data_IF_902536771838
#
_entry.id   IF_902536771838
#
_cell.length_a   1.000
_cell.length_b   1.000
_cell.length_c   1.000
_cell.angle_alpha   90.00
_cell.angle_beta   90.00
_cell.angle_gamma   90.00
#
_symmetry.space_group_name_H-M   'P 1'
#
loop_
_entity.id
_entity.type
_entity.pdbx_description
1 polymer ?
#
# COMPACT_ATOMS: atom_id res chain seq x y z
N UNK A 1 3.41 86.47 37.42
CA UNK A 1 2.05 85.72 37.32
C UNK A 1 1.79 85.07 35.95
N UNK A 2 2.04 83.89 35.51
CA UNK A 2 2.48 82.75 34.51
C UNK A 2 3.60 81.67 35.17
N UNK A 3 2.99 80.28 35.68
CA UNK A 3 4.02 79.16 36.16
C UNK A 3 3.93 78.15 35.35
N UNK A 4 5.35 77.86 34.85
CA UNK A 4 6.02 77.02 33.75
C UNK A 4 6.02 75.07 34.32
N UNK A 5 5.12 75.06 34.76
CA UNK A 5 4.91 73.40 35.01
C UNK A 5 5.49 72.46 33.83
N UNK A 6 6.56 71.77 34.16
CA UNK A 6 6.88 70.38 34.07
C UNK A 6 6.65 69.48 33.43
N UNK A 7 7.48 68.46 32.51
CA UNK A 7 7.65 67.11 32.55
C UNK A 7 7.34 66.48 31.56
N UNK A 8 8.13 65.92 30.44
CA UNK A 8 8.69 65.13 30.89
C UNK A 8 8.28 63.66 30.63
N UNK A 9 9.05 62.56 29.39
CA UNK A 9 8.75 61.67 29.32
C UNK A 9 9.04 60.68 27.39
N UNK A 10 10.47 60.88 27.46
CA UNK A 10 10.86 59.57 26.82
C UNK A 10 10.78 58.75 26.65
N UNK A 11 9.74 57.53 26.05
CA UNK A 11 9.47 56.42 25.92
C UNK A 11 9.46 55.69 24.83
N UNK A 12 10.73 54.94 24.31
CA UNK A 12 11.21 53.89 23.72
C UNK A 12 9.98 53.73 22.71
N UNK A 13 10.39 53.90 21.18
CA UNK A 13 9.47 53.14 19.90
C UNK A 13 10.20 52.54 19.40
N UNK A 14 11.15 51.56 20.91
CA UNK A 14 11.94 50.33 19.80
C UNK A 14 11.72 49.12 19.69
N UNK A 15 10.70 48.59 20.83
CA UNK A 15 10.33 47.08 21.30
C UNK A 15 9.14 46.63 20.59
N UNK A 16 8.18 47.23 19.74
CA UNK A 16 6.79 46.61 18.73
C UNK A 16 7.11 46.38 17.32
N UNK A 17 7.82 46.69 16.98
CA UNK A 17 8.29 45.76 15.44
C UNK A 17 9.07 44.73 15.30
N UNK A 18 9.43 43.81 16.28
CA UNK A 18 10.18 42.27 16.49
C UNK A 18 8.78 41.54 16.42
N UNK A 19 7.63 41.89 17.31
CA UNK A 19 7.27 40.86 17.65
C UNK A 19 6.25 40.56 16.83
N UNK A 20 5.74 41.27 15.67
CA UNK A 20 4.79 41.26 14.80
C UNK A 20 5.40 40.59 13.20
N UNK A 21 6.49 40.41 13.49
CA UNK A 21 7.20 39.90 12.29
C UNK A 21 7.52 38.33 12.74
N UNK A 22 7.86 38.03 14.01
CA UNK A 22 7.69 36.28 14.39
C UNK A 22 6.54 35.84 14.82
N UNK A 23 5.45 36.70 15.10
CA UNK A 23 3.68 35.97 14.89
C UNK A 23 3.07 35.55 13.97
N UNK A 24 3.85 36.47 12.42
CA UNK A 24 3.98 36.03 11.34
C UNK A 24 4.38 34.75 10.62
N UNK A 25 5.79 33.95 11.24
CA UNK A 25 5.85 33.05 10.72
C UNK A 25 5.34 31.65 11.64
N UNK A 26 4.14 31.74 12.54
CA UNK A 26 3.33 31.11 13.03
C UNK A 26 2.71 30.26 11.90
N UNK A 27 3.38 29.86 10.89
CA UNK A 27 3.11 29.22 9.58
C UNK A 27 2.10 28.09 10.22
N UNK A 28 0.70 28.95 9.63
CA UNK A 28 -0.15 27.86 9.73
C UNK A 28 0.19 26.02 9.14
N UNK A 29 0.72 25.45 9.88
CA UNK A 29 0.49 24.23 10.14
C UNK A 29 -1.30 23.57 10.11
N UNK A 30 -1.61 24.11 8.93
CA UNK A 30 -3.06 23.23 9.20
C UNK A 30 -2.69 22.03 9.22
N UNK A 31 -3.47 21.43 10.38
CA UNK A 31 -2.92 19.88 10.49
C UNK A 31 -4.13 19.62 8.90
N UNK A 32 -3.01 18.92 8.30
CA UNK A 32 -3.86 17.89 6.77
C UNK A 32 -4.96 17.66 7.76
N UNK A 33 -5.71 18.25 7.58
CA UNK A 33 -6.85 17.11 7.50
C UNK A 33 -7.37 15.68 7.23
N UNK A 34 -6.85 15.12 8.18
CA UNK A 34 -7.26 13.44 8.23
C UNK A 34 -8.74 13.17 8.42
N UNK A 35 -9.88 14.13 7.51
CA UNK A 35 -10.34 14.27 6.58
C UNK A 35 -10.85 13.30 5.86
N UNK A 36 -10.11 12.74 4.66
CA UNK A 36 -9.81 12.44 3.52
C UNK A 36 -8.72 11.23 3.43
N UNK A 37 -8.06 10.91 4.31
CA UNK A 37 -7.19 9.66 4.25
C UNK A 37 -8.18 8.35 3.31
N UNK A 38 -7.69 7.51 2.88
CA UNK A 38 -8.01 6.25 2.43
C UNK A 38 -8.23 5.58 3.89
N UNK A 39 -7.33 5.32 4.29
CA UNK A 39 -7.13 4.42 5.27
C UNK A 39 -7.62 4.97 6.55
N UNK A 40 -8.83 4.28 7.26
CA UNK A 40 -9.16 4.69 8.56
C UNK A 40 -8.38 4.67 9.86
N UNK A 41 -7.02 3.83 9.82
CA UNK A 41 -6.43 2.99 10.80
C UNK A 41 -5.49 1.98 10.05
N UNK A 42 -4.40 2.14 10.38
CA UNK A 42 -3.07 0.84 10.08
C UNK A 42 -3.67 -0.63 10.53
N UNK A 43 -4.35 -0.78 11.50
CA UNK A 43 -4.76 -1.94 11.72
C UNK A 43 -6.21 -1.87 11.82
N UNK A 44 -6.66 -2.88 12.36
CA UNK A 44 -8.00 -3.30 12.22
C UNK A 44 -9.04 -2.31 11.50
N UNK A 45 -9.22 -1.91 9.88
CA UNK A 45 -9.56 -1.56 9.58
C UNK A 45 -10.08 -1.85 8.11
N UNK A 46 -10.62 -1.62 7.26
CA UNK A 46 -11.45 -1.99 6.11
C UNK A 46 -11.01 -1.91 5.13
N UNK A 47 -10.52 -2.02 4.14
CA UNK A 47 -10.79 -0.95 3.11
C UNK A 47 -11.12 -2.19 1.14
N UNK A 48 -11.95 -1.48 0.29
CA UNK A 48 -12.60 -1.80 -0.39
C UNK A 48 -11.54 -2.42 -1.54
N UNK A 49 -12.14 -3.58 -2.78
CA UNK A 49 -11.23 -3.52 -3.78
C UNK A 49 -11.86 -2.98 -5.08
N UNK A 50 -10.69 -2.59 -6.17
CA UNK A 50 -11.07 -2.41 -7.23
C UNK A 50 -11.80 -3.12 -8.63
N UNK A 51 -11.54 -4.60 -7.93
CA UNK A 51 -12.58 -5.54 -8.91
C UNK A 51 -13.63 -5.33 -9.38
N UNK A 52 -14.16 -4.98 -10.19
CA UNK A 52 -15.56 -5.27 -10.65
C UNK A 52 -15.69 -6.99 -10.19
N UNK A 53 -15.89 -7.67 -9.98
CA UNK A 53 -16.54 -8.64 -9.04
C UNK A 53 -16.40 -8.91 -7.38
N UNK A 54 -15.61 -7.63 -6.91
CA UNK A 54 -15.18 -7.25 -5.62
C UNK A 54 -14.73 -8.11 -5.40
N UNK A 55 -14.38 -8.20 -3.45
CA UNK A 55 -12.92 -9.16 -3.31
C UNK A 55 -13.87 -10.32 -3.04
N UNK A 56 -12.53 -11.17 -3.61
CA UNK A 56 -12.94 -13.15 -3.56
C UNK A 56 -13.68 -13.41 -2.11
N UNK A 57 -12.64 -12.94 -0.83
CA UNK A 57 -13.08 -13.64 0.33
C UNK A 57 -13.95 -12.19 0.94
N UNK A 58 -15.21 -11.46 0.75
CA UNK A 58 -15.76 -10.75 0.99
C UNK A 58 -16.86 -11.19 2.33
N UNK A 59 -15.91 -11.64 3.19
CA UNK A 59 -16.77 -12.10 4.69
C UNK A 59 -17.42 -11.15 5.26
N UNK A 60 -18.08 -9.87 4.20
CA UNK A 60 -18.80 -8.83 5.38
C UNK A 60 -19.44 -8.47 4.23
N UNK A 61 -19.72 -8.72 3.55
CA UNK A 61 -20.97 -8.36 1.95
C UNK A 61 -20.94 -7.16 1.66
N UNK A 62 -19.35 -6.47 1.74
CA UNK A 62 -19.25 -5.30 1.19
C UNK A 62 -18.25 -5.03 0.51
N UNK A 63 -17.89 -6.13 -0.16
CA UNK A 63 -16.44 -5.80 -0.81
C UNK A 63 -15.14 -5.33 -0.19
N UNK A 64 -15.00 -5.77 0.88
CA UNK A 64 -13.74 -4.99 2.20
C UNK A 64 -12.43 -6.26 2.40
N UNK A 65 -11.77 -6.08 2.34
CA UNK A 65 -10.93 -6.65 3.03
C UNK A 65 -10.84 -6.28 4.78
N UNK A 66 -10.78 -6.49 5.81
CA UNK A 66 -9.88 -7.06 7.05
C UNK A 66 -8.72 -6.34 7.03
N UNK A 67 -7.75 -5.78 7.49
CA UNK A 67 -6.65 -5.60 7.96
C UNK A 67 -6.34 -5.73 9.20
N UNK A 68 -5.57 -6.89 9.77
CA UNK A 68 -5.65 -7.29 11.12
C UNK A 68 -3.83 -8.17 11.57
N UNK A 69 -3.00 -6.97 11.73
CA UNK A 69 -1.86 -6.07 12.35
C UNK A 69 -1.36 -6.66 13.48
N UNK A 70 -2.46 -7.58 14.10
CA UNK A 70 -2.75 -6.94 15.84
C UNK A 70 -1.34 -7.72 16.45
N UNK A 71 -0.33 -8.37 15.49
CA UNK A 71 0.68 -8.96 16.24
C UNK A 71 1.97 -7.50 15.87
N UNK A 72 2.53 -6.96 16.98
CA UNK A 72 3.74 -6.27 16.64
C UNK A 72 4.41 -6.55 16.00
N UNK A 73 5.45 -6.33 14.48
CA UNK A 73 5.96 -6.70 13.59
C UNK A 73 5.37 -7.68 12.50
N UNK A 74 4.06 -8.39 13.13
CA UNK A 74 4.00 -9.53 12.71
C UNK A 74 3.73 -9.66 11.12
N UNK A 75 4.12 -10.47 10.09
CA UNK A 75 3.61 -10.76 8.96
C UNK A 75 4.43 -9.83 8.33
N UNK A 76 4.79 -8.41 8.78
CA UNK A 76 6.25 -7.87 7.79
C UNK A 76 7.06 -8.75 7.13
N UNK A 77 7.24 -8.76 6.11
CA UNK A 77 8.40 -9.27 4.95
C UNK A 77 8.45 -10.96 4.44
N UNK A 78 6.59 -10.75 5.29
CA UNK A 78 6.57 -12.82 4.98
C UNK A 78 5.91 -13.09 3.28
N UNK A 79 5.35 -12.01 2.39
CA UNK A 79 5.77 -11.96 0.93
C UNK A 79 6.39 -11.08 0.29
N UNK A 80 6.86 -11.43 -0.93
CA UNK A 80 7.74 -10.07 -1.50
C UNK A 80 7.17 -9.64 -2.81
N UNK A 81 7.95 -8.85 -3.67
CA UNK A 81 7.94 -8.63 -4.92
C UNK A 81 8.86 -8.92 -5.44
N UNK A 82 9.32 -9.53 -6.60
CA UNK A 82 10.22 -9.93 -7.37
C UNK A 82 9.84 -10.16 -9.32
N UNK A 83 11.18 -10.05 -9.54
CA UNK A 83 11.17 -9.82 -11.44
C UNK A 83 11.28 -11.54 -11.59
N UNK A 84 11.84 -12.23 -10.80
CA UNK A 84 11.68 -13.57 -10.71
C UNK A 84 11.15 -14.68 -9.77
N UNK A 85 10.34 -15.97 -10.66
CA UNK A 85 9.82 -16.95 -9.65
C UNK A 85 10.74 -17.48 -8.54
N UNK A 86 12.10 -17.66 -9.13
CA UNK A 86 13.38 -18.22 -8.80
C UNK A 86 13.80 -17.22 -7.51
N UNK A 87 13.34 -15.95 -7.57
CA UNK A 87 14.60 -14.57 -6.51
C UNK A 87 12.90 -15.15 -4.91
N UNK A 88 13.11 -15.69 -4.32
CA UNK A 88 11.71 -15.59 -3.70
C UNK A 88 11.66 -14.33 -2.68
N UNK A 89 13.00 -13.44 -2.32
CA UNK A 89 13.45 -12.46 -1.07
C UNK A 89 13.10 -11.20 -1.55
N UNK A 90 12.70 -11.39 -2.95
CA UNK A 90 12.29 -9.96 -4.12
C UNK A 90 13.55 -8.88 -3.95
N UNK A 91 13.53 -7.69 -4.48
CA UNK A 91 14.02 -6.63 -3.82
C UNK A 91 13.16 -5.29 -4.35
N UNK A 92 14.11 -4.36 -3.56
CA UNK A 92 13.39 -2.51 -4.73
C UNK A 92 13.49 -2.67 -6.03
N UNK A 93 12.97 -2.45 -6.82
CA UNK A 93 13.21 -2.76 -8.45
C UNK A 93 12.56 -1.01 -8.76
N UNK A 94 13.20 -0.60 -8.89
CA UNK A 94 13.36 0.97 -9.64
C UNK A 94 13.24 0.96 -11.04
N UNK A 95 12.60 2.42 -11.83
CA UNK A 95 12.41 2.75 -13.37
C UNK A 95 12.30 1.47 -13.94
N UNK A 96 10.92 0.88 -13.46
CA UNK A 96 10.65 -0.26 -14.24
C UNK A 96 9.56 0.27 -15.27
N UNK A 97 9.83 -0.12 -16.77
CA UNK A 97 8.92 0.38 -17.92
C UNK A 97 7.30 0.23 -17.40
N UNK A 98 6.22 1.08 -18.43
CA UNK A 98 5.08 0.85 -18.22
C UNK A 98 4.16 -0.46 -18.19
N UNK A 99 5.18 -1.27 -19.01
CA UNK A 99 4.41 -2.56 -18.92
C UNK A 99 5.19 -3.95 -18.64
N UNK A 100 5.15 -4.90 -18.12
CA UNK A 100 5.80 -6.06 -17.80
C UNK A 100 5.21 -6.64 -16.88
N UNK A 101 6.51 -7.64 -16.38
CA UNK A 101 5.96 -9.15 -15.45
C UNK A 101 6.92 -8.73 -13.98
N UNK A 102 5.75 -9.02 -12.58
CA UNK A 102 6.07 -9.49 -11.38
C UNK A 102 6.01 -10.28 -11.20
N UNK A 103 6.15 -10.99 -9.74
CA UNK A 103 5.79 -12.09 -8.74
C UNK A 103 5.62 -11.67 -7.52
N UNK A 104 4.65 -12.20 -7.26
CA UNK A 104 4.39 -12.01 -5.66
C UNK A 104 4.61 -13.96 -5.01
N UNK A 105 6.32 -13.79 -4.49
CA UNK A 105 6.71 -14.64 -3.61
C UNK A 105 6.12 -14.59 -2.10
N UNK A 106 6.20 -15.63 -1.58
CA UNK A 106 6.14 -16.28 -0.15
C UNK A 106 7.16 -16.69 0.40
N UNK A 107 7.93 -16.53 1.46
CA UNK A 107 9.15 -16.92 2.56
C UNK A 107 8.68 -16.77 3.91
N UNK A 108 7.59 -17.02 4.14
CA UNK A 108 6.72 -16.81 4.99
C UNK A 108 6.96 -17.97 5.98
N UNK A 109 7.39 -18.16 7.02
CA UNK A 109 7.57 -18.88 8.16
C UNK A 109 6.32 -20.29 9.15
N UNK A 110 5.84 -18.61 9.33
CA UNK A 110 4.42 -19.26 10.12
C UNK A 110 3.25 -20.12 9.54
N UNK A 111 3.37 -19.41 8.25
CA UNK A 111 1.96 -19.72 7.63
C UNK A 111 2.59 -20.78 5.94
N UNK A 112 3.68 -20.32 5.79
CA UNK A 112 4.29 -20.69 4.57
C UNK A 112 2.94 -21.02 2.98
N UNK A 113 1.94 -20.33 2.86
CA UNK A 113 0.63 -19.96 2.16
C UNK A 113 -0.46 -19.10 2.45
N UNK A 114 -0.46 -18.40 1.52
CA UNK A 114 -1.71 -17.02 1.71
C UNK A 114 -2.87 -17.74 1.33
N UNK A 115 -4.10 -17.59 1.63
CA UNK A 115 -5.57 -17.94 0.82
C UNK A 115 -5.62 -17.18 -0.25
N UNK A 116 -5.23 -15.97 -0.30
CA UNK A 116 -5.52 -15.29 -1.50
C UNK A 116 -3.64 -13.48 -1.18
N UNK A 117 -3.53 -13.29 -2.71
CA UNK A 117 -3.12 -12.02 -2.12
C UNK A 117 -3.93 -10.48 -2.89
N UNK A 118 -3.28 -9.37 -2.45
CA UNK A 118 -4.31 -8.54 -2.66
C UNK A 118 -2.88 -7.62 -3.33
N UNK A 119 -2.98 -6.84 -4.32
CA UNK A 119 -1.95 -5.80 -4.97
C UNK A 119 -2.13 -4.03 -4.53
N UNK A 120 -1.48 -3.48 -3.98
CA UNK A 120 -1.88 -2.04 -3.85
C UNK A 120 -0.88 -1.44 -5.37
N UNK A 121 -2.17 -1.01 -5.63
CA UNK A 121 -1.50 0.22 -6.68
C UNK A 121 -1.81 1.66 -6.22
N UNK A 122 -0.44 1.99 -6.46
CA UNK A 122 -0.45 3.94 -6.02
C UNK A 122 0.35 4.62 -7.19
N UNK A 123 -0.48 5.83 -7.26
CA UNK A 123 -0.05 6.76 -7.99
C UNK A 123 0.32 8.41 -7.20
N UNK A 124 1.34 9.16 -7.29
CA UNK A 124 1.52 10.64 -6.20
C UNK A 124 0.22 11.07 -6.83
N UNK A 125 -0.55 11.86 -5.72
CA UNK A 125 -1.77 12.73 -5.69
C UNK A 125 -1.58 14.02 -6.91
N UNK A 126 -0.40 14.60 -6.83
CA UNK A 126 -0.27 15.65 -7.49
C UNK A 126 0.18 15.35 -8.78
N UNK A 127 0.03 14.18 -9.31
CA UNK A 127 0.02 13.31 -10.88
C UNK A 127 -1.21 13.56 -11.65
N UNK A 128 -1.59 14.25 -12.91
CA UNK A 128 -2.35 14.04 -13.64
C UNK A 128 -2.38 12.34 -13.89
N UNK A 129 -4.09 12.16 -13.59
CA UNK A 129 -4.33 10.68 -14.04
C UNK A 129 -5.51 10.40 -14.00
N UNK A 130 -6.36 11.65 -15.14
CA UNK A 130 -7.25 11.40 -15.68
C UNK A 130 -7.48 10.20 -16.71
N UNK A 131 -6.72 9.73 -17.09
CA UNK A 131 -6.63 8.77 -18.72
C UNK A 131 -5.58 7.26 -18.12
N UNK A 132 -5.50 7.62 -16.79
CA UNK A 132 -5.03 6.14 -16.14
C UNK A 132 -5.66 5.14 -16.65
N UNK A 133 -5.14 3.91 -17.22
CA UNK A 133 -5.85 2.68 -17.55
C UNK A 133 -4.36 2.10 -17.04
N UNK A 134 -4.93 1.22 -16.51
CA UNK A 134 -3.63 -0.32 -15.79
C UNK A 134 -4.48 -1.42 -15.90
N UNK A 135 -4.39 -2.31 -17.15
CA UNK A 135 -4.56 -3.70 -17.46
C UNK A 135 -3.66 -4.67 -16.08
N UNK A 136 -3.86 -5.50 -16.00
CA UNK A 136 -3.60 -6.53 -15.30
C UNK A 136 -3.96 -8.11 -15.56
N UNK A 137 -2.80 -8.66 -16.48
CA UNK A 137 -3.16 -10.03 -16.34
C UNK A 137 -2.65 -11.17 -15.22
N UNK A 138 -3.20 -11.72 -14.64
CA UNK A 138 -2.90 -12.53 -13.46
C UNK A 138 -2.89 -14.08 -13.93
N UNK A 139 -1.66 -14.75 -13.44
CA UNK A 139 -1.78 -16.35 -13.22
C UNK A 139 -1.61 -17.11 -11.81
N UNK A 140 -1.74 -18.28 -11.08
CA UNK A 140 -1.78 -18.41 -9.97
C UNK A 140 -2.24 -19.55 -9.76
N UNK A 141 -1.97 -19.78 -8.64
CA UNK A 141 -2.41 -20.96 -7.74
C UNK A 141 -4.13 -20.75 -6.90
N UNK A 142 -4.82 -21.74 -7.39
CA UNK A 142 -6.47 -21.11 -6.35
C UNK A 142 -6.71 -22.24 -5.83
N UNK A 143 -7.23 -21.99 -4.53
CA UNK A 143 -7.99 -23.50 -4.26
C UNK A 143 -9.24 -22.81 -3.15
N UNK A 144 -9.47 -23.84 -2.47
CA UNK A 144 -10.69 -23.50 -1.28
C UNK A 144 -9.78 -23.65 0.24
N UNK A 145 -9.93 -22.23 0.73
CA UNK A 145 -9.30 -22.21 1.87
C UNK A 145 -9.49 -23.71 2.73
N UNK A 146 -8.66 -24.27 3.73
CA UNK A 146 -8.69 -25.05 4.50
C UNK A 146 -9.58 -24.95 5.47
N UNK A 147 -10.04 -26.20 6.36
CA UNK A 147 -11.12 -25.79 7.44
C UNK A 147 -10.34 -26.07 8.78
N UNK A 148 -8.94 -25.92 8.34
CA UNK A 148 -7.90 -26.20 10.23
C UNK A 148 -7.03 -25.53 9.80
N UNK A 149 -6.88 -24.27 8.94
CA UNK A 149 -5.32 -23.64 8.69
C UNK A 149 -4.42 -24.08 8.36
N UNK A 150 -4.60 -25.41 7.76
CA UNK A 150 -3.05 -26.63 7.24
C UNK A 150 -3.13 -25.35 5.86
N UNK A 151 -1.65 -25.69 5.62
CA UNK A 151 -1.15 -25.47 4.34
C UNK A 151 -2.20 -26.38 3.26
N UNK A 152 -2.11 -26.09 1.86
CA UNK A 152 -3.06 -26.45 1.51
C UNK A 152 -2.18 -27.70 0.54
N UNK A 153 -2.57 -29.10 0.35
CA UNK A 153 -1.97 -30.11 -0.71
C UNK A 153 -1.94 -29.44 -2.30
N UNK A 154 -1.22 -28.82 -3.08
CA UNK A 154 -1.15 -28.33 -4.02
C UNK A 154 -0.64 -29.20 -5.17
N UNK A 155 -0.57 -29.70 -6.13
CA UNK A 155 -0.02 -29.91 -7.39
C UNK A 155 -0.74 -28.90 -8.86
N UNK A 156 0.04 -28.79 -10.11
CA UNK A 156 -0.14 -28.29 -11.10
C UNK A 156 -1.75 -28.34 -11.56
N UNK A 157 -2.49 -29.12 -11.37
CA UNK A 157 -3.90 -29.06 -11.12
C UNK A 157 -4.72 -27.61 -10.85
N UNK A 158 -4.09 -27.26 -10.15
CA UNK A 158 -4.53 -25.87 -9.10
C UNK A 158 -4.15 -24.61 -9.44
N UNK A 159 -3.18 -24.76 -10.54
CA UNK A 159 -2.85 -23.73 -11.39
C UNK A 159 -3.40 -22.92 -12.11
N UNK A 160 -3.99 -21.89 -12.30
CA UNK A 160 -5.20 -20.91 -13.38
C UNK A 160 -4.00 -20.42 -13.97
N UNK A 161 -4.01 -20.39 -15.16
CA UNK A 161 -3.14 -19.24 -16.26
C UNK A 161 -4.13 -17.82 -16.25
N UNK A 162 -5.55 -17.61 -15.77
CA UNK A 162 -6.42 -16.49 -15.56
C UNK A 162 -6.84 -16.19 -14.44
N UNK A 163 -6.44 -15.92 -13.45
CA UNK A 163 -6.94 -15.90 -12.09
C UNK A 163 -8.05 -14.24 -11.78
N UNK A 164 -7.18 -13.62 -12.79
CA UNK A 164 -7.70 -12.15 -13.10
C UNK A 164 -7.06 -11.86 -14.68
N UNK A 165 -7.88 -10.65 -15.17
CA UNK A 165 -7.84 -10.13 -16.59
C UNK A 165 -8.20 -9.09 -16.54
N UNK A 166 -8.15 -7.85 -16.06
CA UNK A 166 -9.18 -6.93 -15.63
C UNK A 166 -8.39 -5.41 -16.08
N UNK A 167 -8.92 -4.53 -16.54
CA UNK A 167 -8.46 -3.04 -17.13
C UNK A 167 -9.03 -2.22 -15.69
N UNK A 168 -8.61 -1.31 -14.70
CA UNK A 168 -8.24 -0.28 -14.10
C UNK A 168 -8.61 1.03 -14.15
N UNK A 169 -9.35 1.57 -13.93
CA UNK A 169 -9.28 3.14 -14.26
C UNK A 169 -9.20 4.32 -12.96
N UNK A 170 -9.09 5.47 -13.56
CA UNK A 170 -8.96 6.03 -12.69
C UNK A 170 -9.83 6.72 -11.71
N UNK A 171 -11.36 6.43 -11.73
CA UNK A 171 -12.32 5.80 -11.13
C UNK A 171 -12.28 5.06 -10.04
N UNK A 172 -11.68 3.93 -10.24
CA UNK A 172 -11.10 2.64 -9.30
C UNK A 172 -10.56 3.25 -7.91
N UNK A 173 -10.04 4.31 -8.51
CA UNK A 173 -9.37 4.53 -6.80
C UNK A 173 -9.98 5.02 -5.61
N UNK A 174 -9.92 4.64 -4.52
CA UNK A 174 -10.11 4.49 -3.13
C UNK A 174 -10.31 6.07 -3.15
N UNK A 175 -11.18 6.26 -2.00
CA UNK A 175 -11.62 7.52 -1.90
C UNK A 175 -11.08 8.11 -1.16
N UNK A 176 -10.43 9.74 -1.24
CA UNK A 176 -9.38 10.37 -0.15
C UNK A 176 -7.73 10.15 -1.48
N UNK A 177 -6.91 10.12 -0.46
CA UNK A 177 -5.70 10.32 -0.40
C UNK A 177 -4.70 9.27 0.82
N UNK A 178 -3.60 9.10 0.58
CA UNK A 178 -2.88 8.63 2.27
C UNK A 178 -1.22 8.72 1.86
N UNK A 179 -0.76 9.04 2.91
CA UNK A 179 0.88 9.07 2.82
C UNK A 179 1.44 7.64 3.06
N UNK A 180 0.20 6.92 3.63
CA UNK A 180 0.70 5.48 4.37
C UNK A 180 0.03 4.65 4.07
N UNK A 181 0.22 3.09 4.41
CA UNK A 181 -0.31 2.02 4.37
C UNK A 181 -0.72 1.47 5.14
N UNK A 182 -2.09 0.20 5.35
CA UNK A 182 -1.89 -0.40 6.58
C UNK A 182 -0.37 -1.44 6.84
N UNK A 183 -0.42 -1.30 7.60
CA UNK A 183 0.75 -2.52 8.48
C UNK A 183 0.80 -2.20 9.64
N UNK A 184 1.72 -3.24 10.54
CA UNK A 184 2.10 -3.42 11.86
C UNK A 184 2.83 -2.40 12.14
N UNK A 185 3.31 -1.46 11.65
CA UNK A 185 3.98 -0.07 12.02
C UNK A 185 3.15 0.85 11.57
N UNK A 186 2.88 2.18 12.50
CA UNK A 186 2.38 3.22 11.82
C UNK A 186 2.74 4.30 11.33
N UNK A 187 2.34 4.83 10.24
CA UNK A 187 2.58 5.51 9.31
C UNK A 187 3.94 5.06 8.24
N UNK A 188 3.94 3.64 8.14
CA UNK A 188 4.46 2.65 6.94
C UNK A 188 4.04 2.99 5.66
N UNK A 189 5.47 3.75 4.89
CA UNK A 189 5.34 4.06 3.78
C UNK A 189 4.80 3.44 2.42
N UNK A 190 4.92 3.67 1.67
CA UNK A 190 3.73 2.76 0.37
C UNK A 190 4.98 2.51 -0.63
N UNK A 191 6.06 2.85 -1.00
CA UNK A 191 7.33 2.94 -1.38
C UNK A 191 8.56 2.88 -0.73
N UNK A 192 9.65 2.37 -1.22
CA UNK A 192 10.70 2.27 -0.63
C UNK A 192 11.15 3.77 -1.05
N UNK A 193 12.04 4.30 0.37
CA UNK A 193 12.55 5.76 0.16
C UNK A 193 11.14 6.67 0.01
N UNK A 194 10.44 6.75 -0.04
CA UNK A 194 9.31 7.28 0.11
C UNK A 194 9.76 8.44 1.03
N UNK A 195 9.24 10.37 0.62
CA UNK A 195 9.68 10.90 1.25
C UNK A 195 8.83 11.49 2.56
N UNK A 196 8.83 12.39 3.13
CA UNK A 196 7.95 13.13 3.94
C UNK A 196 6.22 13.75 3.50
N UNK A 197 5.62 13.70 3.63
CA UNK A 197 4.13 13.97 3.42
C UNK A 197 3.72 14.14 1.81
N UNK A 198 4.36 13.34 0.73
CA UNK A 198 3.72 12.58 -0.18
C UNK A 198 2.23 12.16 0.05
N UNK A 199 1.35 12.43 -0.87
CA UNK A 199 0.33 11.75 -0.94
C UNK A 199 -0.33 11.25 -2.44
N UNK A 200 -0.87 10.02 -1.76
CA UNK A 200 -1.21 9.34 -2.82
C UNK A 200 -2.37 8.58 -3.06
N UNK A 201 -2.83 8.79 -4.84
CA UNK A 201 -3.87 8.15 -5.34
C UNK A 201 -4.18 6.39 -5.16
N UNK A 202 -4.72 5.41 -4.57
CA UNK A 202 -4.68 3.99 -4.21
C UNK A 202 -5.74 3.15 -4.21
N UNK A 203 -5.07 1.87 -5.28
CA UNK A 203 -6.28 1.27 -5.41
C UNK A 203 -5.96 -0.49 -4.97
N UNK A 204 -6.04 -0.76 -4.28
CA UNK A 204 -6.51 -2.53 -3.94
C UNK A 204 -6.90 -3.24 -4.85
N UNK A 205 -5.99 -4.57 -5.26
CA UNK A 205 -6.85 -5.27 -6.23
C UNK A 205 -6.59 -6.40 -5.71
N UNK A 206 -7.91 -6.97 -5.48
CA UNK A 206 -7.34 -8.86 -5.54
C UNK A 206 -6.91 -9.13 -6.99
N UNK A 207 -6.24 -10.05 -6.65
CA UNK A 207 -5.26 -11.33 -7.53
C UNK A 207 -6.16 -11.96 -8.09
N UNK A 208 -7.30 -12.54 -7.34
CA UNK A 208 -7.80 -13.83 -7.37
C UNK A 208 -7.35 -15.39 -6.91
N UNK A 209 -5.39 -15.12 -6.56
CA UNK A 209 -4.60 -16.29 -6.18
C UNK A 209 -3.85 -16.18 -5.03
N UNK A 210 -3.83 -17.37 -4.32
CA UNK A 210 -3.22 -17.29 -3.33
C UNK A 210 -1.62 -17.82 -3.76
N UNK A 211 -0.73 -17.40 -2.66
CA UNK A 211 1.07 -17.64 -3.10
C UNK A 211 0.97 -18.79 -2.14
N UNK A 212 1.77 -19.46 -2.48
CA UNK A 212 2.68 -20.81 -1.29
C UNK A 212 4.12 -20.62 -1.83
N UNK A 213 4.65 -21.11 -0.51
CA UNK A 213 6.52 -21.50 -0.36
C UNK A 213 6.64 -22.94 -0.95
N UNK A 214 6.57 -22.91 -2.35
CA UNK A 214 6.91 -24.43 -2.59
C UNK A 214 7.65 -24.51 -4.05
N UNK A 215 8.31 -23.95 -4.28
CA UNK A 215 9.31 -24.15 -5.30
C UNK A 215 9.28 -25.54 -6.31
N UNK A 216 8.83 -26.38 -6.40
CA UNK A 216 8.68 -27.55 -7.21
C UNK A 216 7.10 -27.47 -7.81
N UNK A 217 6.22 -26.39 -7.56
CA UNK A 217 4.85 -25.57 -8.02
C UNK A 217 5.96 -25.08 -9.32
N UNK A 218 4.78 -24.48 -10.03
CA UNK A 218 4.61 -23.44 -11.52
C UNK A 218 5.07 -22.51 -10.46
N UNK A 219 6.17 -21.57 -11.62
CA UNK A 219 6.42 -20.62 -11.10
C UNK A 219 6.56 -20.77 -9.42
N UNK A 220 7.51 -21.46 -8.79
CA UNK A 220 7.62 -21.64 -7.45
C UNK A 220 6.45 -21.69 -6.84
N UNK A 221 5.34 -21.47 -7.19
CA UNK A 221 4.35 -21.09 -5.86
C UNK A 221 3.82 -19.90 -5.76
N UNK A 222 4.43 -18.78 -6.43
CA UNK A 222 4.24 -17.33 -6.66
C UNK A 222 2.72 -17.00 -7.64
N UNK A 223 2.53 -15.87 -7.04
CA UNK A 223 1.76 -15.23 -8.13
C UNK A 223 2.18 -14.75 -8.86
N UNK A 224 1.88 -14.59 -10.57
CA UNK A 224 2.51 -14.06 -11.40
C UNK A 224 1.76 -12.96 -11.99
N UNK A 225 1.90 -11.53 -12.16
CA UNK A 225 1.34 -10.62 -12.62
C UNK A 225 1.68 -9.77 -13.84
N UNK A 226 1.43 -9.81 -14.97
CA UNK A 226 1.38 -9.42 -16.09
C UNK A 226 0.52 -7.64 -16.16
N UNK A 227 1.55 -6.85 -16.11
CA UNK A 227 0.53 -5.43 -15.71
C UNK A 227 1.20 -4.53 -17.76
N UNK A 228 0.36 -3.50 -18.02
CA UNK A 228 0.00 -2.80 -18.67
C UNK A 228 -0.61 -1.16 -18.12
N UNK A 229 0.55 -0.02 -18.12
CA UNK A 229 0.45 0.86 -17.72
C UNK A 229 0.01 1.67 -18.57
N UNK A 230 -0.95 2.49 -19.20
CA UNK A 230 -1.34 3.25 -20.04
C UNK A 230 -1.86 4.84 -19.57
N UNK A 231 -1.78 5.55 -20.82
CA UNK A 231 -2.57 7.15 -20.42
C UNK A 231 -2.17 7.94 -19.13
N UNK A 232 -0.84 7.00 -18.81
CA UNK A 232 -0.44 8.14 -17.50
C UNK A 232 1.02 8.22 -17.57
N UNK A 233 1.52 9.51 -17.34
CA UNK A 233 3.20 10.14 -17.13
C UNK A 233 3.18 10.14 -16.14
N UNK A 234 4.22 9.48 -15.57
CA UNK A 234 4.69 9.71 -13.65
C UNK A 234 5.23 8.34 -12.93
N UNK A 235 5.57 8.68 -12.01
CA UNK A 235 5.94 7.73 -11.35
C UNK A 235 4.39 6.59 -10.80
N UNK A 236 4.48 5.05 -10.82
CA UNK A 236 3.19 4.45 -10.26
C UNK A 236 4.40 3.61 -9.04
N UNK A 237 3.48 2.73 -8.18
CA UNK A 237 4.15 1.77 -7.22
C UNK A 237 3.03 0.92 -7.18
N UNK A 238 4.13 -0.50 -7.03
CA UNK A 238 3.51 -1.82 -6.51
C UNK A 238 3.69 -1.97 -5.55
N UNK A 239 2.99 -2.46 -4.18
CA UNK A 239 3.29 -3.05 -3.08
C UNK A 239 2.36 -4.45 -3.24
N UNK A 240 2.47 -4.93 -1.85
CA UNK A 240 1.59 -6.54 -1.69
C UNK A 240 0.87 -6.59 -0.17
N UNK A 241 0.10 -7.26 -0.12
CA UNK A 241 -0.37 -7.55 0.33
C UNK A 241 -1.19 -9.59 0.67
N UNK A 242 -1.15 -10.19 1.70
CA UNK A 242 -1.56 -11.49 1.86
C UNK A 242 -2.64 -11.96 2.70
N UNK A 243 -3.43 -12.33 2.13
CA UNK A 243 -5.12 -12.75 3.32
C UNK A 243 -5.18 -14.37 3.17
N UNK A 244 -5.50 -14.74 4.47
CA UNK A 244 -5.76 -15.83 5.15
C UNK A 244 -7.07 -16.25 5.96
N UNK A 245 -7.77 -17.58 5.59
CA UNK A 245 -8.82 -17.46 5.88
C UNK A 245 -8.71 -17.96 7.76
N UNK A 246 -7.68 -18.68 7.75
CA UNK A 246 -7.46 -19.03 9.19
C UNK A 246 -5.60 -19.19 9.40
N UNK A 247 -5.42 -18.66 10.55
CA UNK A 247 -3.77 -18.84 11.05
C UNK A 247 -4.07 -17.89 12.49
N UNK A 248 -2.68 -18.47 13.10
CA UNK A 248 -2.68 -17.71 14.39
C UNK A 248 -2.41 -16.26 14.33
N UNK A 249 -2.84 -15.98 13.54
CA UNK A 249 -3.31 -14.28 13.67
C UNK A 249 -5.00 -13.83 13.48
N UNK A 250 -5.80 -15.07 13.23
CA UNK A 250 -6.69 -14.60 12.80
C UNK A 250 -6.79 -14.69 11.26
N UNK A 251 -8.23 -14.62 11.01
CA UNK A 251 -8.91 -14.10 9.35
C UNK A 251 -8.60 -13.37 9.15
N UNK A 252 -8.17 -12.84 8.19
CA UNK A 252 -7.73 -11.39 7.59
C UNK A 252 -6.35 -11.01 6.50
N UNK A 253 -6.08 -9.56 6.46
CA UNK A 253 -5.05 -9.44 5.86
C UNK A 253 -4.01 -9.16 7.15
N UNK A 254 -2.87 -9.90 7.45
CA UNK A 254 -1.85 -9.90 7.99
C UNK A 254 -0.51 -9.88 7.69
N UNK A 255 -0.27 -10.05 6.66
CA UNK A 255 1.16 -10.39 6.04
C UNK A 255 1.26 -9.49 4.47
N UNK A 256 2.58 -9.29 4.41
CA UNK A 256 2.81 -7.95 4.10
C UNK A 256 4.31 -7.87 3.45
N UNK A 257 4.67 -6.98 2.42
CA UNK A 257 6.53 -6.97 2.07
C UNK A 257 6.82 -5.98 2.54
N UNK A 258 8.01 -6.14 2.97
CA UNK A 258 8.59 -4.84 3.68
C UNK A 258 9.28 -3.78 2.80
N UNK A 259 9.15 -3.00 3.52
CA UNK A 259 9.41 -1.62 2.15
C UNK A 259 10.58 -0.66 2.97
N UNK A 260 10.85 -0.88 4.43
CA UNK A 260 12.07 0.09 5.26
C UNK A 260 13.20 -1.17 5.60
N UNK A 261 14.31 -0.43 4.97
CA UNK A 261 15.57 -1.29 5.42
C UNK A 261 16.06 -2.46 4.94
N UNK A 262 16.97 -3.26 5.45
CA UNK A 262 17.06 -4.57 4.72
C UNK A 262 16.06 -5.72 4.67
N UNK A 263 15.73 -6.58 3.21
CA UNK A 263 14.73 -7.25 3.16
C UNK A 263 13.80 -6.78 2.09
N UNK A 264 13.73 -5.36 2.29
CA UNK A 264 12.69 -4.31 1.29
C UNK A 264 12.56 -5.16 0.05
N UNK A 265 11.62 -5.30 -0.33
CA UNK A 265 10.95 -5.27 -2.09
C UNK A 265 9.32 -4.66 -2.30
N UNK A 266 9.42 -3.78 -3.49
CA UNK A 266 8.26 -2.89 -4.00
C UNK A 266 8.81 -2.87 -5.30
N UNK A 267 7.69 -2.81 -6.18
CA UNK A 267 7.83 -2.00 -7.88
C UNK A 267 7.49 -0.78 -8.05
N UNK A 268 9.10 0.17 -8.54
CA UNK A 268 8.00 1.70 -8.83
C UNK A 268 8.76 1.50 -10.56
N UNK A 269 7.57 1.89 -11.30
CA UNK A 269 6.99 2.43 -12.73
C UNK A 269 8.07 3.73 -12.89
N UNK A 270 8.50 4.11 -14.12
CA UNK A 270 9.03 5.60 -14.63
C UNK A 270 8.34 5.26 -16.01
N UNK A 271 6.79 5.87 -16.07
CA UNK A 271 6.54 6.19 -17.68
C UNK A 271 7.48 7.50 -18.17
#
# INVERSE_FOLDING_TARGET
>A
MIDMQNNGKTMRLGAMTASAILLMLAVCIVPVSAADDVFTDNNQTYAAVANYDGARFDIFGNNTYYFNFSKPTGGLNAIHITDSPSSLDGAVYTNRPASGTLYISDTSTDTQYHDDVILLFAVPNSTEHSNLELTLSVSGYQWVPTGSGNKPVLNGSYYNLSTLSETFENTDFLPGTSSWRPAPLDDYPIYYGQGANEQFKIMLIDLYAGSVNQTNLENSGTVMVEYDLMGYEGAAYFDTYAWNNQSAQGQGISWTNKIIGAGSSGWAIST
#
